data_IF_182134369038
#
_entry.id   IF_182134369038
#
_cell.length_a   1.000
_cell.length_b   1.000
_cell.length_c   1.000
_cell.angle_alpha   90.00
_cell.angle_beta   90.00
_cell.angle_gamma   90.00
#
_symmetry.space_group_name_H-M   'P 1'
#
loop_
_entity.id
_entity.type
_entity.pdbx_description
1 polymer ?
#
# COMPACT_ATOMS: atom_id res chain seq x y z
N UNK A 1 14.02 12.01 24.99
CA UNK A 1 14.09 11.30 23.63
C UNK A 1 13.59 11.80 23.27
N UNK A 2 13.55 12.32 21.97
CA UNK A 2 13.01 12.81 20.57
C UNK A 2 13.24 11.83 20.01
N UNK A 3 12.67 10.52 19.52
CA UNK A 3 12.76 10.12 18.48
C UNK A 3 11.65 10.13 17.53
N UNK A 4 12.11 11.41 16.33
CA UNK A 4 11.26 11.46 15.08
C UNK A 4 11.21 9.66 14.60
N UNK A 5 10.16 9.40 14.64
CA UNK A 5 9.97 8.11 13.99
C UNK A 5 10.08 8.83 12.72
N UNK A 6 11.53 8.16 11.79
CA UNK A 6 11.59 9.01 10.15
C UNK A 6 10.23 8.02 9.62
N UNK A 7 9.55 8.33 8.24
CA UNK A 7 8.92 7.66 7.75
C UNK A 7 9.56 6.77 6.86
N UNK A 8 9.25 5.91 6.59
CA UNK A 8 9.18 4.56 5.38
C UNK A 8 10.02 5.40 4.15
N UNK A 9 8.65 5.82 3.66
CA UNK A 9 8.40 6.68 2.86
C UNK A 9 7.76 7.81 2.88
N UNK A 10 8.75 9.18 2.40
CA UNK A 10 7.65 10.39 2.12
C UNK A 10 6.66 10.81 0.39
N UNK A 11 6.16 11.10 0.94
CA UNK A 11 5.26 11.54 -0.90
C UNK A 11 5.10 13.31 -0.45
N UNK A 12 5.67 13.79 -1.72
CA UNK A 12 5.26 14.97 -1.59
C UNK A 12 3.76 14.97 -2.57
N UNK A 13 3.11 15.52 -1.84
CA UNK A 13 1.80 15.66 -2.60
C UNK A 13 1.46 16.69 -3.60
N UNK A 14 0.48 16.05 -4.66
CA UNK A 14 0.75 16.64 -5.76
C UNK A 14 2.36 16.75 -6.86
N UNK A 15 3.28 16.11 -6.21
CA UNK A 15 4.33 16.14 -7.39
C UNK A 15 4.66 17.27 -7.10
N UNK A 16 5.27 17.84 -8.05
CA UNK A 16 5.91 19.14 -8.70
C UNK A 16 4.92 20.36 -8.59
N UNK A 17 3.15 19.83 -8.39
CA UNK A 17 2.40 21.14 -8.14
C UNK A 17 2.16 21.55 -7.10
N UNK A 18 2.50 20.62 -6.28
CA UNK A 18 2.47 20.83 -4.66
C UNK A 18 0.78 20.71 -4.31
N UNK A 19 0.66 21.59 -2.94
CA UNK A 19 -0.65 21.45 -2.58
C UNK A 19 -1.44 23.21 -2.28
N UNK A 20 -2.11 23.47 -3.50
CA UNK A 20 -3.30 24.03 -4.18
C UNK A 20 -4.37 23.87 -5.09
N UNK A 21 -4.90 24.88 -4.77
CA UNK A 21 -6.45 24.42 -6.17
C UNK A 21 -5.64 23.76 -7.36
N UNK A 22 -6.72 22.91 -7.73
CA UNK A 22 -6.26 22.99 -8.72
C UNK A 22 -6.71 23.56 -10.13
N UNK A 23 -5.83 23.77 -11.47
CA UNK A 23 -6.23 24.29 -12.66
C UNK A 23 -7.67 23.84 -13.30
N UNK A 24 -8.60 24.54 -13.58
CA UNK A 24 -9.64 24.12 -14.28
C UNK A 24 -9.15 23.58 -15.43
N UNK A 25 -8.31 23.09 -16.06
CA UNK A 25 -7.81 21.85 -16.94
C UNK A 25 -7.47 20.72 -16.82
N UNK A 26 -7.05 20.92 -15.50
CA UNK A 26 -6.62 19.47 -14.83
C UNK A 26 -7.28 19.52 -13.01
N UNK A 27 -8.50 19.40 -13.01
CA UNK A 27 -9.53 19.63 -11.86
C UNK A 27 -9.29 18.13 -10.92
N UNK A 28 -8.63 16.51 -11.23
CA UNK A 28 -8.43 15.61 -10.98
C UNK A 28 -7.12 15.43 -10.59
N UNK A 29 -5.83 16.12 -10.51
CA UNK A 29 -4.78 16.63 -9.99
C UNK A 29 -4.52 15.45 -8.84
N UNK A 30 -4.86 14.88 -7.75
CA UNK A 30 -5.01 14.44 -6.95
C UNK A 30 -5.39 12.95 -6.38
N UNK A 31 -6.60 13.04 -7.37
CA UNK A 31 -7.02 11.95 -7.47
C UNK A 31 -6.63 10.66 -8.90
N UNK A 32 -5.54 11.72 -9.58
CA UNK A 32 -4.78 10.60 -10.55
C UNK A 32 -3.49 10.78 -9.79
N UNK A 33 -2.70 11.52 -8.96
CA UNK A 33 -1.78 11.51 -8.16
C UNK A 33 -1.89 10.48 -7.36
N UNK A 34 -3.01 10.31 -6.98
CA UNK A 34 -3.26 9.08 -5.45
C UNK A 34 -3.54 7.67 -6.44
N UNK A 35 -3.80 8.18 -7.47
CA UNK A 35 -3.70 6.15 -8.52
C UNK A 35 -2.44 5.36 -8.77
N UNK A 36 -1.69 6.13 -8.33
CA UNK A 36 -0.23 5.95 -9.16
C UNK A 36 0.10 5.32 -7.98
N UNK A 37 -0.18 5.75 -6.59
CA UNK A 37 0.54 5.40 -5.34
C UNK A 37 0.00 4.44 -4.23
N UNK A 38 1.01 3.70 -3.71
CA UNK A 38 0.67 2.79 -2.70
C UNK A 38 1.37 2.90 -1.28
N UNK A 39 -0.14 3.92 -0.35
CA UNK A 39 0.30 4.07 0.94
C UNK A 39 0.53 2.74 2.28
N UNK A 40 1.74 2.76 2.85
CA UNK A 40 1.44 2.05 3.86
C UNK A 40 1.80 2.63 5.51
N UNK A 41 1.20 2.41 6.16
CA UNK A 41 1.42 2.57 7.90
C UNK A 41 3.23 2.23 7.97
N UNK A 42 3.43 3.77 8.41
CA UNK A 42 4.80 4.18 8.60
C UNK A 42 5.27 5.19 7.42
N UNK A 43 4.35 5.33 6.44
CA UNK A 43 4.62 6.03 5.12
C UNK A 43 4.09 7.85 5.64
N UNK A 44 4.77 9.26 5.22
CA UNK A 44 4.21 10.32 5.50
C UNK A 44 3.77 11.02 4.24
N UNK A 45 2.57 11.86 3.78
CA UNK A 45 2.53 12.76 3.08
C UNK A 45 3.23 14.24 3.27
N UNK A 46 3.63 14.51 2.83
CA UNK A 46 4.51 16.27 3.03
C UNK A 46 3.49 16.78 1.75
N UNK A 47 2.97 18.14 2.39
CA UNK A 47 2.22 19.10 1.83
C UNK A 47 3.18 20.86 1.93
N UNK A 48 3.31 20.72 0.79
CA UNK A 48 4.07 22.01 0.05
C UNK A 48 3.05 23.12 0.04
N UNK A 49 2.70 23.85 0.62
CA UNK A 49 1.52 25.10 -0.13
C UNK A 49 1.93 26.72 0.80
N UNK A 50 1.53 27.17 0.06
CA UNK A 50 1.34 28.97 0.35
C UNK A 50 1.23 29.47 1.50
N UNK A 51 0.98 30.59 2.43
CA UNK A 51 0.61 31.00 3.66
C UNK A 51 -1.18 31.24 3.36
N UNK A 52 -1.45 31.55 2.75
CA UNK A 52 -2.93 31.39 1.97
C UNK A 52 -3.62 30.22 2.03
N UNK A 53 -3.20 28.97 2.24
CA UNK A 53 -3.82 27.57 2.15
C UNK A 53 -3.84 27.53 3.63
N UNK A 54 -4.11 26.03 3.67
CA UNK A 54 -4.39 25.07 4.92
C UNK A 54 -4.27 23.90 4.36
N UNK A 55 -4.13 22.60 5.30
CA UNK A 55 -4.27 21.34 5.05
C UNK A 55 -5.21 20.78 6.15
N UNK A 56 -6.23 20.53 6.40
CA UNK A 56 -7.09 20.29 7.53
C UNK A 56 -7.32 18.51 7.29
N UNK A 57 -7.05 17.60 8.31
CA UNK A 57 -7.65 16.23 8.35
C UNK A 57 -8.83 16.40 9.14
N UNK A 58 -9.89 15.38 7.95
CA UNK A 58 -11.26 15.58 8.23
C UNK A 58 -12.03 13.74 8.13
N UNK A 59 -13.20 14.17 8.78
CA UNK A 59 -13.64 12.66 8.44
C UNK A 59 -14.52 12.63 7.37
N UNK A 60 -14.86 11.46 6.23
CA UNK A 60 -15.15 11.07 5.48
C UNK A 60 -16.15 11.86 4.89
N UNK A 61 -17.69 12.73 5.59
CA UNK A 61 -18.57 13.52 6.00
C UNK A 61 -18.06 14.43 5.30
N UNK A 62 -16.91 15.12 6.64
CA UNK A 62 -16.94 16.73 5.97
C UNK A 62 -15.73 17.23 4.72
N UNK A 63 -15.04 15.91 4.33
CA UNK A 63 -14.50 15.50 2.76
C UNK A 63 -15.39 15.89 1.60
N UNK A 64 -16.55 14.97 1.57
CA UNK A 64 -17.34 15.21 0.85
C UNK A 64 -18.31 16.51 0.62
N UNK A 65 -18.81 16.88 1.67
CA UNK A 65 -19.00 18.50 1.58
C UNK A 65 -18.23 19.42 2.09
N UNK A 66 -16.82 19.66 1.93
CA UNK A 66 -16.01 20.40 2.14
C UNK A 66 -16.03 21.15 3.35
N UNK A 67 -16.57 20.52 4.47
CA UNK A 67 -16.94 21.48 5.71
C UNK A 67 -15.59 21.23 6.48
N UNK A 68 -14.93 22.64 6.40
CA UNK A 68 -13.86 23.06 7.27
C UNK A 68 -14.25 23.26 8.91
N UNK A 69 -15.15 23.00 9.43
CA UNK A 69 -15.90 23.68 10.62
C UNK A 69 -14.84 23.42 11.88
N UNK A 70 -14.76 21.91 11.97
CA UNK A 70 -14.57 21.11 12.83
C UNK A 70 -13.52 19.77 12.65
N UNK A 71 -12.22 20.20 12.49
CA UNK A 71 -11.29 19.30 11.75
C UNK A 71 -10.77 18.47 12.57
N UNK A 72 -10.50 17.44 12.32
CA UNK A 72 -9.72 16.41 13.22
C UNK A 72 -8.04 16.95 13.37
N UNK A 73 -7.29 17.62 12.07
CA UNK A 73 -6.47 18.48 12.45
C UNK A 73 -6.16 19.39 11.57
N UNK A 74 -5.54 20.66 12.41
CA UNK A 74 -5.52 21.66 11.20
C UNK A 74 -3.56 22.51 10.89
N UNK A 75 -3.72 22.49 9.84
CA UNK A 75 -2.16 23.11 9.90
C UNK A 75 -2.15 24.29 8.43
N UNK A 76 -2.45 24.98 9.47
CA UNK A 76 -2.07 26.62 8.00
C UNK A 76 -0.83 27.30 8.37
N UNK A 77 0.21 26.71 8.99
CA UNK A 77 1.42 27.56 8.61
C UNK A 77 2.69 26.38 7.78
N UNK A 78 3.54 26.77 6.99
CA UNK A 78 4.14 26.48 6.20
C UNK A 78 3.72 24.94 5.54
N UNK A 79 4.95 24.22 5.39
CA UNK A 79 5.60 22.62 4.52
C UNK A 79 4.79 21.83 6.07
N UNK A 80 4.13 20.98 5.67
CA UNK A 80 4.18 19.99 6.85
C UNK A 80 4.20 18.45 6.20
N UNK A 81 4.70 17.58 6.98
CA UNK A 81 4.63 16.15 6.96
C UNK A 81 3.31 15.61 7.98
N UNK A 82 2.65 14.82 6.91
CA UNK A 82 1.63 14.19 8.37
C UNK A 82 2.49 12.23 8.02
N UNK A 83 2.17 11.87 9.30
CA UNK A 83 2.66 10.61 9.14
C UNK A 83 1.26 9.69 9.12
N UNK A 84 1.40 8.49 8.26
CA UNK A 84 0.63 7.68 8.40
C UNK A 84 0.44 6.61 9.19
N UNK A 85 -0.39 6.77 10.30
CA UNK A 85 0.10 5.60 11.85
C UNK A 85 -0.67 4.70 11.86
N UNK A 86 -1.92 4.12 10.95
CA UNK A 86 -2.52 3.58 10.73
C UNK A 86 -3.49 2.59 9.60
N UNK A 87 -3.72 1.74 9.42
CA UNK A 87 -4.51 1.22 8.40
C UNK A 87 -5.72 1.87 7.89
N UNK A 88 -6.57 2.14 7.09
CA UNK A 88 -7.25 3.07 6.75
C UNK A 88 -7.29 3.94 5.70
N UNK A 89 -8.45 4.38 5.27
CA UNK A 89 -8.75 5.85 4.88
C UNK A 89 -8.48 6.99 5.79
N UNK A 90 -7.64 8.10 4.87
CA UNK A 90 -7.40 9.32 5.13
C UNK A 90 -7.88 10.29 4.48
N UNK A 91 -8.45 11.81 4.94
CA UNK A 91 -9.35 12.59 3.85
C UNK A 91 -8.64 13.79 4.49
N UNK A 92 -8.36 14.87 3.38
CA UNK A 92 -7.82 16.17 3.65
C UNK A 92 -8.35 16.80 2.58
N UNK A 93 -8.38 18.29 3.11
CA UNK A 93 -9.37 19.17 2.58
C UNK A 93 -8.42 20.58 2.73
N UNK A 94 -8.61 21.53 1.54
CA UNK A 94 -7.99 23.10 2.13
C UNK A 94 -8.68 23.73 2.70
N UNK A 95 -8.91 24.64 3.56
CA UNK A 95 -9.42 25.12 4.80
C UNK A 95 -10.48 26.32 4.09
N UNK A 96 -10.20 26.60 2.76
CA UNK A 96 -11.16 27.76 2.03
C UNK A 96 -12.00 26.68 0.90
N UNK A 97 -12.96 27.25 1.39
CA UNK A 97 -14.47 26.55 0.74
C UNK A 97 -14.27 26.09 -0.36
N UNK A 98 -13.99 27.34 -0.93
CA UNK A 98 -13.76 26.95 -2.59
C UNK A 98 -12.61 26.44 -3.37
N UNK A 99 -11.40 26.46 -2.77
CA UNK A 99 -9.81 25.79 -2.76
C UNK A 99 -10.58 24.21 -2.89
N UNK A 100 -11.24 23.68 -1.59
CA UNK A 100 -12.00 22.18 -1.69
C UNK A 100 -12.56 21.71 -2.47
N UNK A 101 -13.86 23.18 -2.71
CA UNK A 101 -14.81 22.71 -3.87
C UNK A 101 -14.90 22.77 -5.42
N UNK A 102 -13.20 23.55 -5.99
CA UNK A 102 -12.42 23.32 -7.16
C UNK A 102 -11.74 22.40 -6.87
N UNK A 103 -11.54 21.33 -6.03
CA UNK A 103 -10.79 20.09 -6.15
C UNK A 103 -9.65 19.72 -5.25
N UNK A 104 -9.31 20.72 -4.03
CA UNK A 104 -8.33 20.66 -3.45
C UNK A 104 -8.46 19.84 -2.27
N UNK A 105 -8.58 18.87 -2.58
CA UNK A 105 -8.87 17.68 -1.50
C UNK A 105 -8.34 16.05 -1.83
N UNK A 106 -7.83 15.30 -0.89
CA UNK A 106 -6.95 14.34 -0.74
C UNK A 106 -7.64 13.32 0.01
N UNK A 107 -7.74 12.02 -0.47
CA UNK A 107 -7.96 10.40 -0.27
C UNK A 107 -7.41 9.79 -0.47
N UNK A 108 -6.36 9.05 0.46
CA UNK A 108 -5.82 8.28 0.71
C UNK A 108 -6.34 6.89 1.03
N UNK A 109 -5.84 5.67 0.89
CA UNK A 109 -5.86 4.67 1.39
C UNK A 109 -4.69 3.70 1.86
N UNK A 110 -4.31 3.53 3.20
CA UNK A 110 -3.11 3.17 3.73
C UNK A 110 -3.61 1.75 3.99
N UNK A 111 -2.41 0.90 3.15
CA UNK A 111 -2.40 -0.15 4.11
C UNK A 111 -1.56 -0.70 4.77
N UNK A 112 -1.99 -1.56 5.60
CA UNK A 112 -1.38 -2.31 7.32
C UNK A 112 -0.35 -3.05 6.47
N UNK A 113 1.08 -2.76 7.68
CA UNK A 113 1.73 -3.87 7.62
C UNK A 113 1.53 -5.17 7.28
N UNK A 114 1.99 -5.61 6.35
CA UNK A 114 2.31 -7.51 6.09
C UNK A 114 2.67 -7.80 7.42
N UNK A 115 2.38 -8.35 8.49
CA UNK A 115 2.86 -9.32 9.35
C UNK A 115 3.30 -10.07 8.30
N UNK A 116 4.53 -10.71 8.31
CA UNK A 116 5.07 -11.28 7.66
C UNK A 116 4.44 -12.88 8.75
N UNK A 117 3.16 -13.88 7.93
CA UNK A 117 3.17 -15.12 8.54
C UNK A 117 4.42 -15.52 8.87
N UNK A 118 4.42 -15.71 10.38
CA UNK A 118 5.78 -16.85 10.29
C UNK A 118 4.99 -17.92 9.62
N UNK A 119 6.17 -18.94 8.85
CA UNK A 119 5.66 -20.19 8.66
C UNK A 119 4.99 -20.67 9.81
N UNK A 120 4.18 -21.63 10.04
CA UNK A 120 3.10 -22.49 10.70
C UNK A 120 4.64 -23.49 11.49
N UNK A 121 4.71 -23.27 12.41
CA UNK A 121 5.93 -24.05 13.12
C UNK A 121 5.59 -25.62 13.00
N UNK A 122 7.12 -26.05 11.97
CA UNK A 122 7.06 -27.50 11.85
C UNK A 122 6.57 -28.14 12.86
N UNK A 123 6.22 -29.02 12.43
CA UNK A 123 5.76 -30.06 13.84
C UNK A 123 6.91 -30.87 13.26
N UNK A 124 7.66 -30.85 14.35
CA UNK A 124 8.84 -31.94 14.53
C UNK A 124 8.33 -33.27 14.34
N UNK A 125 8.33 -34.06 13.49
CA UNK A 125 8.16 -35.26 13.72
C UNK A 125 8.59 -36.12 14.58
N UNK A 126 7.81 -36.94 16.15
CA UNK A 126 8.68 -37.30 16.85
C UNK A 126 9.25 -39.20 16.78
N UNK A 127 9.89 -38.85 15.55
CA UNK A 127 10.47 -40.32 15.28
C UNK A 127 11.74 -40.08 14.77
N UNK A 128 12.65 -39.93 14.50
CA UNK A 128 14.15 -40.59 14.98
C UNK A 128 14.91 -39.88 16.03
N UNK A 129 14.66 -40.89 16.95
CA UNK A 129 15.74 -40.82 17.98
C UNK A 129 17.11 -41.97 17.18
N UNK A 130 17.95 -41.38 17.00
CA UNK A 130 18.97 -42.74 16.71
C UNK A 130 18.94 -43.84 17.29
N UNK A 131 19.41 -44.85 16.45
CA UNK A 131 20.32 -46.06 17.40
C UNK A 131 20.98 -46.66 16.17
N UNK A 132 21.93 -47.10 16.88
CA UNK A 132 23.38 -47.33 16.17
C UNK A 132 23.62 -48.90 15.18
N UNK A 133 24.24 -49.22 14.46
CA UNK A 133 24.22 -50.12 13.30
C UNK A 133 24.09 -51.81 13.35
N UNK A 134 23.11 -52.34 13.16
CA UNK A 134 23.18 -53.61 12.81
C UNK A 134 22.83 -54.36 11.74
N UNK A 135 23.26 -55.55 11.50
CA UNK A 135 23.76 -55.96 9.77
C UNK A 135 22.79 -56.63 9.11
N UNK A 136 23.14 -56.36 7.67
CA UNK A 136 22.65 -56.68 6.50
C UNK A 136 22.23 -58.13 6.44
N UNK A 137 21.90 -59.42 5.05
CA UNK A 137 21.17 -58.08 4.06
C UNK A 137 19.97 -59.43 3.75
N UNK A 138 18.75 -58.66 2.69
CA UNK A 138 18.14 -59.42 1.77
C UNK A 138 17.37 -58.95 0.70
N UNK A 139 17.88 -59.27 -0.46
CA UNK A 139 17.09 -58.29 -1.62
C UNK A 139 15.77 -58.06 -1.90
N UNK A 140 14.90 -56.96 -2.72
CA UNK A 140 13.86 -56.67 -3.16
C UNK A 140 14.01 -55.41 -4.00
N UNK A 141 13.67 -55.72 -5.02
CA UNK A 141 13.77 -55.11 -6.43
C UNK A 141 12.63 -54.02 -7.19
N UNK A 142 12.90 -53.04 -7.25
CA UNK A 142 12.02 -51.92 -7.84
C UNK A 142 10.90 -51.71 -8.04
N UNK A 143 9.96 -50.11 -8.12
CA UNK A 143 10.09 -49.12 -9.16
C UNK A 143 9.77 -48.03 -9.20
N UNK A 144 10.36 -47.18 -9.58
CA UNK A 144 9.72 -45.55 -9.09
C UNK A 144 9.26 -45.14 -10.15
N UNK A 145 7.47 -44.77 -10.57
CA UNK A 145 7.14 -44.42 -11.48
C UNK A 145 7.17 -42.61 -11.08
N UNK A 146 8.16 -42.33 -12.45
CA UNK A 146 8.05 -40.58 -12.67
C UNK A 146 6.60 -40.35 -13.52
N UNK A 147 6.28 -39.44 -13.31
CA UNK A 147 4.87 -38.73 -13.99
C UNK A 147 5.54 -37.96 -14.89
N UNK A 148 5.71 -37.87 -15.79
CA UNK A 148 5.97 -36.38 -16.96
C UNK A 148 5.20 -36.53 -17.79
N UNK A 149 3.93 -35.41 -17.55
CA UNK A 149 3.07 -35.17 -18.64
C UNK A 149 3.36 -34.55 -19.85
N UNK A 150 2.97 -34.52 -20.78
CA UNK A 150 2.71 -34.04 -22.20
C UNK A 150 1.83 -32.60 -22.33
N UNK A 151 3.14 -31.81 -22.53
CA UNK A 151 2.24 -30.40 -23.13
C UNK A 151 2.49 -29.90 -24.32
N UNK A 152 2.92 -30.96 -24.85
CA UNK A 152 3.31 -30.39 -26.50
C UNK A 152 2.65 -31.35 -27.70
N UNK A 153 1.73 -32.06 -27.69
CA UNK A 153 0.56 -32.30 -28.01
C UNK A 153 -0.55 -31.23 -28.90
N UNK A 154 -0.48 -29.72 -27.91
CA UNK A 154 -2.01 -28.71 -28.75
C UNK A 154 -1.22 -28.08 -29.64
N UNK A 155 0.13 -28.09 -30.66
CA UNK A 155 0.73 -26.78 -31.20
C UNK A 155 0.19 -27.68 -32.58
N UNK A 156 -0.05 -29.05 -32.73
CA UNK A 156 -0.22 -29.85 -33.85
C UNK A 156 -1.50 -29.67 -34.47
N UNK A 157 -2.98 -29.19 -33.58
CA UNK A 157 -3.89 -29.31 -34.16
C UNK A 157 -4.32 -28.04 -34.55
N UNK A 158 -3.37 -26.52 -34.52
CA UNK A 158 -4.03 -25.35 -34.51
C UNK A 158 -3.06 -25.12 -36.28
N UNK A 159 -2.32 -26.09 -36.50
CA UNK A 159 -1.83 -25.61 -37.68
C UNK A 159 -2.75 -26.39 -39.25
N UNK A 160 -3.53 -26.95 -39.04
CA UNK A 160 -4.26 -27.95 -39.98
C UNK A 160 -5.59 -26.87 -40.03
N UNK A 161 -6.14 -25.79 -39.80
CA UNK A 161 -6.99 -25.05 -39.79
C UNK A 161 -6.98 -23.64 -40.08
N UNK A 162 -5.87 -23.69 -40.89
CA UNK A 162 -5.78 -21.77 -41.53
C UNK A 162 -4.95 -21.96 -42.91
#
# INVERSE_FOLDING_TARGET
MNGWVEASKQFKVGDHIGWQQPSVNNPDVYSQWTSSKRFRVGDSLYFEFGRNDSVLVVDKWDYYHCNSNNPVYLFNEGNIAVNLYRPGSFYFISGILDHCKNGERLMIQVMGLHQREEPPPAIANPHEAGLAPGPHPSSGIVVTVALTSLFLALIVTVLALV
#
